data_IF_341036666474
#
_entry.id   IF_341036666474
#
_cell.length_a   1.000
_cell.length_b   1.000
_cell.length_c   1.000
_cell.angle_alpha   90.00
_cell.angle_beta   90.00
_cell.angle_gamma   90.00
#
_symmetry.space_group_name_H-M   'P 1'
#
loop_
_entity.id
_entity.type
_entity.pdbx_description
1 polymer ?
#
# COMPACT_ATOMS: atom_id res chain seq x y z
N UNK A 1 12.78 -5.09 -31.96
CA UNK A 1 13.95 -4.78 -30.81
C UNK A 1 13.74 -6.06 -29.97
N UNK A 2 14.71 -6.45 -29.30
CA UNK A 2 14.45 -7.62 -28.53
C UNK A 2 14.91 -6.64 -26.59
N UNK A 3 14.08 -7.32 -26.03
CA UNK A 3 14.23 -6.85 -24.57
C UNK A 3 15.74 -7.31 -23.97
N UNK A 4 16.17 -6.62 -23.08
CA UNK A 4 17.22 -6.72 -22.36
C UNK A 4 17.45 -8.29 -21.69
N UNK A 5 18.42 -9.24 -21.35
CA UNK A 5 18.48 -10.89 -20.82
C UNK A 5 18.23 -10.33 -19.17
N UNK A 6 18.24 -8.90 -18.89
CA UNK A 6 17.99 -8.60 -17.57
C UNK A 6 16.58 -8.45 -17.44
N UNK A 7 15.48 -7.74 -18.34
CA UNK A 7 14.09 -7.45 -18.02
C UNK A 7 13.59 -8.87 -18.47
N UNK A 8 14.24 -9.96 -19.33
CA UNK A 8 13.71 -11.61 -19.69
C UNK A 8 13.83 -12.17 -18.37
N UNK A 9 14.84 -12.03 -17.58
CA UNK A 9 14.87 -12.81 -16.30
C UNK A 9 14.31 -11.89 -15.09
N UNK A 10 14.18 -11.43 -15.17
CA UNK A 10 13.39 -10.70 -14.29
C UNK A 10 13.04 -11.35 -12.71
N UNK A 11 11.96 -12.50 -13.16
CA UNK A 11 11.32 -13.43 -12.11
C UNK A 11 12.19 -14.64 -11.89
N UNK A 12 13.64 -14.51 -12.88
CA UNK A 12 14.53 -15.98 -12.45
C UNK A 12 14.00 -16.94 -12.76
N UNK A 13 13.05 -17.44 -13.60
CA UNK A 13 11.93 -18.48 -14.47
C UNK A 13 11.59 -19.06 -12.88
N UNK A 14 11.01 -18.32 -11.77
CA UNK A 14 10.29 -18.87 -11.16
C UNK A 14 8.80 -17.87 -10.72
N UNK A 15 8.28 -18.53 -9.94
CA UNK A 15 6.72 -18.46 -9.80
C UNK A 15 7.00 -17.53 -8.90
N UNK A 16 6.59 -15.87 -9.46
CA UNK A 16 5.90 -14.78 -8.88
C UNK A 16 5.12 -14.96 -7.43
N UNK A 17 4.14 -16.58 -7.74
CA UNK A 17 3.12 -16.08 -6.49
C UNK A 17 1.79 -15.94 -6.96
N UNK A 18 1.71 -14.69 -8.40
CA UNK A 18 0.18 -14.35 -8.34
C UNK A 18 -0.11 -15.81 -9.02
N UNK A 19 0.44 -17.00 -9.52
CA UNK A 19 -0.31 -17.95 -10.40
C UNK A 19 -1.32 -18.27 -9.46
N UNK A 20 -1.30 -18.64 -7.85
CA UNK A 20 -2.07 -19.33 -7.21
C UNK A 20 -3.25 -18.61 -7.24
N UNK A 21 -3.16 -16.84 -6.96
CA UNK A 21 -4.08 -16.38 -6.69
C UNK A 21 -4.84 -16.19 -7.88
N UNK A 22 -4.12 -16.25 -9.53
CA UNK A 22 -4.82 -16.04 -10.41
C UNK A 22 -5.79 -17.50 -10.71
N UNK A 23 -5.09 -18.46 -10.60
CA UNK A 23 -5.82 -19.84 -10.47
C UNK A 23 -6.97 -19.74 -9.52
N UNK A 24 -6.93 -19.31 -8.24
CA UNK A 24 -8.19 -19.51 -7.73
C UNK A 24 -9.21 -18.56 -8.00
N UNK A 25 -8.96 -17.06 -8.01
CA UNK A 25 -9.45 -16.42 -9.10
C UNK A 25 -10.76 -16.69 -9.95
N UNK A 26 -9.61 -17.90 -11.46
CA UNK A 26 -10.70 -18.53 -12.43
C UNK A 26 -11.55 -19.11 -12.01
N UNK A 27 -11.11 -19.85 -10.61
CA UNK A 27 -12.07 -21.17 -9.80
C UNK A 27 -13.45 -20.30 -9.56
N UNK A 28 -13.08 -19.97 -8.97
CA UNK A 28 -14.38 -18.80 -8.11
C UNK A 28 -15.25 -18.39 -9.09
N UNK A 29 -14.81 -18.08 -10.73
CA UNK A 29 -15.41 -17.21 -11.74
C UNK A 29 -16.19 -18.49 -12.24
N UNK A 30 -15.29 -19.77 -12.02
CA UNK A 30 -16.45 -21.08 -12.68
C UNK A 30 -17.47 -21.83 -11.55
N UNK A 31 -17.87 -20.74 -10.52
CA UNK A 31 -18.92 -21.05 -9.62
C UNK A 31 -17.83 -22.16 -8.67
N UNK A 32 -16.64 -22.55 -8.56
CA UNK A 32 -15.99 -23.52 -6.90
C UNK A 32 -15.93 -22.73 -5.95
N UNK A 33 -16.32 -23.50 -4.58
CA UNK A 33 -16.14 -22.48 -3.58
C UNK A 33 -14.60 -22.76 -3.03
N UNK A 34 -14.04 -21.25 -3.15
CA UNK A 34 -12.19 -21.41 -3.03
C UNK A 34 -12.36 -20.89 -1.24
N UNK A 35 -11.36 -20.83 -0.72
CA UNK A 35 -11.48 -20.03 0.70
C UNK A 35 -10.12 -19.67 0.34
N UNK A 36 -9.87 -18.71 -0.30
CA UNK A 36 -8.92 -17.76 -0.62
C UNK A 36 -7.75 -17.26 1.01
N UNK A 37 -6.41 -17.63 0.59
CA UNK A 37 -5.73 -17.42 1.85
C UNK A 37 -4.31 -16.76 1.24
N UNK A 38 -4.76 -15.91 -0.04
CA UNK A 38 -3.35 -15.85 -0.83
C UNK A 38 -3.10 -14.45 -0.71
N UNK A 39 -3.87 -13.85 -0.11
CA UNK A 39 -3.74 -12.51 0.10
C UNK A 39 -3.97 -11.88 1.37
N UNK A 40 -2.99 -11.41 2.08
CA UNK A 40 -3.43 -10.64 3.27
C UNK A 40 -4.30 -9.35 3.16
N UNK A 41 -5.00 -9.44 2.73
CA UNK A 41 -6.35 -8.09 2.70
C UNK A 41 -7.14 -8.33 4.47
N UNK A 42 -7.37 -6.56 4.92
CA UNK A 42 -8.30 -6.73 5.43
C UNK A 42 -9.80 -6.80 4.75
N UNK A 43 -10.80 -7.64 5.47
CA UNK A 43 -12.11 -7.66 5.38
C UNK A 43 -12.89 -6.59 5.60
N UNK A 44 -12.66 -5.73 6.98
CA UNK A 44 -13.51 -4.35 6.83
C UNK A 44 -12.70 -3.28 5.88
N UNK A 45 -14.09 -2.90 5.70
CA UNK A 45 -13.82 -1.60 4.79
C UNK A 45 -13.25 -0.05 5.50
N UNK A 46 -12.68 0.64 4.72
CA UNK A 46 -12.43 1.99 5.08
C UNK A 46 -13.41 2.39 6.09
N UNK A 47 -13.31 3.08 6.74
CA UNK A 47 -14.24 3.70 7.78
C UNK A 47 -14.92 5.43 6.75
N UNK A 48 -15.52 5.57 6.77
CA UNK A 48 -16.89 6.84 6.34
C UNK A 48 -15.74 7.93 6.62
N UNK A 49 -15.52 8.13 7.66
CA UNK A 49 -14.55 9.44 7.59
C UNK A 49 -13.52 9.63 7.20
N UNK A 50 -12.37 8.44 7.13
CA UNK A 50 -11.57 8.27 6.38
C UNK A 50 -11.44 9.01 4.80
N UNK A 51 -12.89 8.52 4.01
CA UNK A 51 -12.91 8.62 2.85
C UNK A 51 -13.44 10.00 2.95
N UNK A 52 -14.32 10.29 3.55
CA UNK A 52 -14.86 11.92 3.65
C UNK A 52 -13.56 12.78 3.52
N UNK A 53 -12.43 12.78 5.11
CA UNK A 53 -11.16 13.44 4.62
C UNK A 53 -10.29 13.58 3.14
N UNK A 54 -10.46 12.38 3.02
CA UNK A 54 -9.59 12.23 1.34
C UNK A 54 -9.97 12.83 0.57
N UNK A 55 -11.47 13.21 0.13
CA UNK A 55 -12.60 13.40 -0.23
C UNK A 55 -12.22 15.02 -0.74
N UNK A 56 -12.64 15.90 0.37
CA UNK A 56 -12.25 16.92 1.35
C UNK A 56 -11.12 17.61 0.70
N UNK A 57 -9.50 16.83 0.76
CA UNK A 57 -8.35 17.34 0.51
C UNK A 57 -8.12 17.40 -0.72
N UNK A 58 -9.03 16.24 -1.66
CA UNK A 58 -8.88 16.27 -2.65
C UNK A 58 -9.29 17.42 -3.73
N UNK A 59 -10.65 17.65 -2.76
CA UNK A 59 -11.73 18.79 -3.41
C UNK A 59 -11.20 20.10 -3.35
N UNK A 60 -10.38 19.88 -2.00
CA UNK A 60 -9.44 21.62 -1.73
C UNK A 60 -7.93 21.64 -2.78
N UNK A 61 -8.04 21.05 -3.54
CA UNK A 61 -6.74 21.20 -4.73
C UNK A 61 -5.23 20.18 -4.22
N UNK A 62 -5.54 19.44 -3.01
CA UNK A 62 -4.24 18.42 -2.67
C UNK A 62 -4.39 17.57 -3.57
N UNK A 63 -4.01 17.68 -4.97
CA UNK A 63 -4.12 16.51 -5.83
C UNK A 63 -2.47 17.00 -6.39
N UNK A 64 -1.83 17.73 -5.93
CA UNK A 64 -0.15 17.75 -6.58
C UNK A 64 1.08 16.49 -5.90
N UNK A 65 1.86 16.90 -6.40
CA UNK A 65 3.08 16.54 -6.02
C UNK A 65 3.31 16.43 -4.35
N UNK A 66 3.67 15.25 -3.66
CA UNK A 66 4.28 15.92 -2.10
C UNK A 66 5.81 16.02 -2.32
N UNK A 67 6.11 16.35 -1.23
CA UNK A 67 7.67 15.69 -1.27
C UNK A 67 8.18 14.65 -0.63
N UNK A 68 9.70 14.06 -1.19
CA UNK A 68 9.73 12.91 -0.91
C UNK A 68 9.23 12.18 0.22
N UNK A 69 9.65 12.57 1.32
CA UNK A 69 9.40 12.38 2.32
C UNK A 69 7.99 12.15 2.92
N UNK A 70 7.05 12.52 2.25
CA UNK A 70 5.92 13.00 2.59
C UNK A 70 5.33 14.07 3.20
N UNK A 71 4.22 14.89 3.24
CA UNK A 71 4.15 16.61 3.56
C UNK A 71 3.98 16.37 4.74
N UNK A 72 4.67 17.27 5.31
CA UNK A 72 4.79 17.93 6.87
C UNK A 72 3.86 17.51 7.77
N UNK A 73 2.85 17.94 7.72
CA UNK A 73 1.52 18.00 8.70
C UNK A 73 1.37 16.16 8.81
N UNK A 74 1.20 15.30 7.78
CA UNK A 74 1.29 13.90 8.11
C UNK A 74 2.58 13.26 8.94
N UNK A 75 3.44 13.72 8.45
CA UNK A 75 4.84 13.36 9.22
C UNK A 75 5.16 13.78 10.37
N UNK A 76 4.72 14.70 11.29
CA UNK A 76 4.28 14.88 12.49
C UNK A 76 3.31 14.57 13.24
N UNK A 77 2.29 14.53 12.57
CA UNK A 77 0.86 13.43 13.58
C UNK A 77 1.39 12.33 13.76
N UNK A 78 2.30 11.60 12.76
CA UNK A 78 2.78 10.06 13.05
C UNK A 78 3.81 9.92 13.78
N UNK A 79 5.03 11.35 13.79
CA UNK A 79 6.13 11.38 15.00
C UNK A 79 5.46 11.61 16.63
N UNK A 80 3.86 12.11 16.61
CA UNK A 80 3.27 12.47 18.03
C UNK A 80 2.90 11.53 18.65
N UNK A 81 2.29 10.70 17.48
CA UNK A 81 1.63 9.10 18.03
C UNK A 81 2.34 8.04 18.29
N UNK A 82 3.83 7.93 17.34
CA UNK A 82 4.96 7.14 17.88
C UNK A 82 5.10 7.42 19.35
N UNK A 83 5.35 8.64 19.34
CA UNK A 83 6.29 9.59 20.96
C UNK A 83 5.16 9.10 22.19
N UNK A 84 3.42 9.62 21.77
CA UNK A 84 2.68 9.12 22.97
C UNK A 84 2.42 7.93 22.45
N UNK A 85 2.72 6.76 22.05
CA UNK A 85 2.63 5.22 21.81
C UNK A 85 4.04 4.37 22.28
N UNK A 86 5.35 5.06 22.55
CA UNK A 86 6.18 4.49 22.78
C UNK A 86 7.03 4.85 23.88
N UNK A 87 6.95 6.11 24.23
CA UNK A 87 7.57 7.01 24.88
C UNK A 87 8.90 7.85 24.62
N UNK A 88 8.73 6.99 23.23
CA UNK A 88 10.30 7.27 22.48
C UNK A 88 10.00 9.21 21.50
N UNK A 89 10.71 9.80 22.02
CA UNK A 89 10.78 11.14 21.28
C UNK A 89 10.96 10.81 19.77
N UNK A 90 10.13 11.04 18.86
CA UNK A 90 10.30 10.93 17.59
C UNK A 90 9.95 12.10 16.91
N UNK A 91 10.60 12.81 15.92
CA UNK A 91 10.45 14.79 15.44
C UNK A 91 9.93 13.95 13.55
N UNK A 92 9.08 14.83 13.01
CA UNK A 92 8.88 14.40 11.72
C UNK A 92 10.18 14.08 11.03
N UNK A 93 11.59 14.75 11.08
CA UNK A 93 12.35 14.31 10.71
C UNK A 93 12.29 12.78 10.56
N UNK A 94 12.08 12.04 11.28
CA UNK A 94 12.44 10.62 11.81
C UNK A 94 11.22 9.34 10.42
N UNK A 95 10.63 10.06 9.88
CA UNK A 95 9.38 9.73 9.77
C UNK A 95 9.46 9.97 8.30
N UNK A 96 9.27 8.64 7.37
CA UNK A 96 9.24 8.81 5.94
C UNK A 96 7.94 8.24 5.51
N UNK A 97 6.97 8.70 4.68
CA UNK A 97 5.99 8.01 4.07
C UNK A 97 5.96 7.21 3.26
N UNK A 98 5.71 6.02 2.90
CA UNK A 98 6.13 5.44 1.95
C UNK A 98 4.47 4.56 1.23
N UNK A 99 3.94 4.82 0.13
CA UNK A 99 3.03 3.75 -0.66
C UNK A 99 2.27 2.12 -0.24
N UNK A 100 2.01 2.03 0.75
CA UNK A 100 2.03 0.84 1.46
C UNK A 100 3.23 0.45 2.56
N UNK A 101 2.85 -0.52 2.90
CA UNK A 101 4.04 -1.45 3.96
C UNK A 101 5.64 -2.07 3.24
N UNK A 102 5.42 -2.23 1.70
CA UNK A 102 6.11 -2.85 0.96
C UNK A 102 7.05 -1.95 0.56
N UNK A 103 7.37 -0.70 0.46
CA UNK A 103 7.68 0.53 -0.13
C UNK A 103 9.26 0.81 0.35
#
# INVERSE_FOLDING_TARGET
MQPSHRISNINSQGSDGWEVFLRARALMAEGRQITELTIGEHDIRTDPSILRAMHASAAAGNTGYAMVPGIAELRQTVAERVTKRTGVATTRDNVLITPGGQA
#
